data_IF_569925423470
#
_entry.id   IF_569925423470
#
_cell.length_a   1.000
_cell.length_b   1.000
_cell.length_c   1.000
_cell.angle_alpha   90.00
_cell.angle_beta   90.00
_cell.angle_gamma   90.00
#
_symmetry.space_group_name_H-M   'P 1'
#
loop_
_entity.id
_entity.type
_entity.pdbx_description
1 polymer ?
#
# COMPACT_ATOMS: atom_id res chain seq x y z
N UNK A 1 46.06 -13.96 9.86
CA UNK A 1 45.70 -12.94 8.61
C UNK A 1 44.40 -13.76 8.34
N UNK A 2 43.20 -13.07 8.86
CA UNK A 2 42.11 -13.60 8.17
C UNK A 2 41.59 -12.83 6.97
N UNK A 3 40.76 -13.70 6.09
CA UNK A 3 39.71 -13.89 5.39
C UNK A 3 38.98 -12.22 4.68
N UNK A 4 38.26 -12.70 3.64
CA UNK A 4 37.57 -13.83 3.11
C UNK A 4 37.35 -13.28 1.55
N UNK A 5 37.20 -14.49 0.85
CA UNK A 5 36.86 -15.14 -0.49
C UNK A 5 35.23 -15.11 -0.90
N UNK A 6 34.94 -14.02 -1.60
CA UNK A 6 33.48 -13.67 -2.09
C UNK A 6 32.77 -14.47 -2.75
N UNK A 7 31.65 -15.07 -1.61
CA UNK A 7 30.78 -15.84 -1.75
C UNK A 7 29.24 -15.46 -2.69
N UNK A 8 30.05 -15.39 -3.67
CA UNK A 8 28.56 -15.08 -5.25
C UNK A 8 27.81 -16.27 -5.21
N UNK A 9 26.53 -15.94 -4.14
CA UNK A 9 25.14 -16.09 -4.25
C UNK A 9 24.51 -16.08 -5.89
N UNK A 10 25.00 -17.69 -6.59
CA UNK A 10 24.11 -18.73 -7.77
C UNK A 10 22.79 -18.30 -7.03
N UNK A 11 21.91 -17.70 -7.96
CA UNK A 11 20.63 -17.39 -8.15
C UNK A 11 19.72 -18.80 -9.08
N UNK A 12 18.93 -19.52 -8.64
CA UNK A 12 18.69 -20.89 -9.66
C UNK A 12 17.37 -19.83 -10.51
N UNK A 13 17.66 -20.13 -11.92
CA UNK A 13 16.22 -19.82 -13.12
C UNK A 13 15.40 -21.16 -13.25
N UNK A 14 14.60 -20.74 -12.62
CA UNK A 14 13.13 -20.82 -12.67
C UNK A 14 12.28 -20.46 -13.77
N UNK A 15 11.48 -21.23 -14.85
CA UNK A 15 10.47 -20.41 -15.75
C UNK A 15 9.11 -20.63 -15.08
N UNK A 16 8.55 -19.22 -15.61
CA UNK A 16 7.21 -18.39 -15.83
C UNK A 16 6.22 -19.32 -16.08
N UNK A 17 5.48 -19.94 -14.96
CA UNK A 17 4.26 -20.39 -15.13
C UNK A 17 2.56 -19.16 -14.35
N UNK A 18 2.16 -18.20 -14.79
CA UNK A 18 1.42 -17.68 -14.33
C UNK A 18 -0.29 -18.25 -14.57
N UNK A 19 -0.91 -18.54 -13.87
CA UNK A 19 -2.54 -18.96 -14.03
C UNK A 19 -2.78 -18.05 -13.43
N UNK A 20 -4.56 -17.94 -13.72
CA UNK A 20 -5.07 -16.25 -13.33
C UNK A 20 -6.00 -16.66 -12.01
N UNK A 21 -5.66 -16.24 -11.13
CA UNK A 21 -6.79 -16.61 -9.82
C UNK A 21 -7.44 -14.89 -8.99
N UNK A 22 -8.49 -14.75 -9.46
CA UNK A 22 -9.55 -14.02 -8.81
C UNK A 22 -9.33 -12.83 -8.55
N UNK A 23 -10.46 -11.74 -8.44
CA UNK A 23 -11.20 -10.58 -8.79
C UNK A 23 -10.28 -9.69 -7.92
N UNK A 24 -9.61 -8.38 -8.49
CA UNK A 24 -8.77 -7.03 -8.06
C UNK A 24 -10.17 -6.18 -6.69
N UNK A 25 -9.15 -5.64 -5.77
CA UNK A 25 -9.71 -4.54 -5.01
C UNK A 25 -11.02 -3.38 -5.92
N UNK A 26 -10.80 -2.95 -6.76
CA UNK A 26 -11.71 -2.22 -8.07
C UNK A 26 -13.31 -3.06 -7.49
N UNK A 27 -13.27 -4.54 -7.43
CA UNK A 27 -14.73 -5.09 -7.08
C UNK A 27 -15.53 -4.85 -5.61
N UNK A 28 -14.37 -4.60 -5.01
CA UNK A 28 -14.47 -4.61 -3.35
C UNK A 28 -15.24 -2.76 -3.04
N UNK A 29 -14.44 -1.68 -4.00
CA UNK A 29 -15.36 -0.99 -4.00
C UNK A 29 -16.63 -0.23 -4.62
N UNK A 30 -16.92 -1.43 -5.94
CA UNK A 30 -18.23 -1.49 -6.41
C UNK A 30 -18.90 -2.56 -5.33
N UNK A 31 -18.50 -3.30 -4.49
CA UNK A 31 -19.68 -3.75 -3.81
C UNK A 31 -20.06 -3.00 -2.50
N UNK A 32 -19.50 -2.26 -1.89
CA UNK A 32 -20.04 -1.11 -1.12
C UNK A 32 -21.14 0.49 -1.58
N UNK A 33 -21.18 0.22 -2.87
CA UNK A 33 -22.00 0.90 -3.39
C UNK A 33 -23.48 0.59 -4.23
N UNK A 34 -23.78 -1.02 -4.28
CA UNK A 34 -25.06 -1.27 -4.40
C UNK A 34 -25.42 -2.51 -3.62
N UNK A 35 -26.03 -1.52 -2.36
CA UNK A 35 -27.15 -2.50 -1.41
C UNK A 35 -28.22 -1.46 -1.39
N UNK A 36 -29.24 -0.96 -2.13
CA UNK A 36 -30.62 -0.60 -2.41
C UNK A 36 -31.57 -2.40 -2.28
N UNK A 37 -32.08 -2.33 -1.40
CA UNK A 37 -33.25 -2.99 -0.94
C UNK A 37 -33.49 -3.10 0.55
N UNK A 38 -34.98 -2.68 0.56
CA UNK A 38 -35.52 -2.09 1.98
C UNK A 38 -36.48 -3.69 2.46
N UNK A 39 -36.91 -4.19 3.00
CA UNK A 39 -36.41 -4.07 4.51
C UNK A 39 -37.34 -5.57 4.60
N UNK A 40 -35.94 -6.31 6.11
CA UNK A 40 -36.63 -7.80 6.67
C UNK A 40 -36.62 -6.96 7.92
N UNK A 41 -37.96 -7.20 8.77
CA UNK A 41 -37.76 -6.92 10.57
C UNK A 41 -36.97 -7.26 11.28
N UNK A 42 -36.29 -6.51 11.92
CA UNK A 42 -35.15 -6.89 13.54
C UNK A 42 -35.99 -6.65 14.30
N UNK A 43 -37.31 -6.90 15.09
CA UNK A 43 -37.62 -5.93 16.71
C UNK A 43 -37.01 -6.45 17.64
N UNK A 44 -35.69 -6.06 18.54
CA UNK A 44 -35.00 -6.16 19.31
C UNK A 44 -34.02 -5.59 19.72
N UNK A 45 -33.74 -5.14 21.15
CA UNK A 45 -32.61 -4.32 21.46
C UNK A 45 -31.98 -2.94 21.26
N UNK A 46 -32.86 -1.96 21.58
CA UNK A 46 -32.05 -0.78 21.95
C UNK A 46 -31.09 -0.74 22.62
N UNK A 47 -30.43 0.13 22.46
CA UNK A 47 -28.53 0.36 23.16
C UNK A 47 -27.63 -0.28 23.01
N UNK A 48 -27.20 0.75 21.97
CA UNK A 48 -25.60 1.18 21.51
C UNK A 48 -26.08 1.87 20.26
N UNK A 49 -26.50 2.61 20.11
CA UNK A 49 -26.63 4.08 19.23
C UNK A 49 -25.61 4.52 19.41
N UNK A 50 -24.26 4.74 19.37
CA UNK A 50 -23.07 5.62 20.00
C UNK A 50 -22.56 6.25 18.62
N UNK A 51 -23.31 7.46 18.56
CA UNK A 51 -22.90 8.46 17.65
C UNK A 51 -22.61 8.39 16.24
N UNK A 52 -23.72 8.11 15.46
CA UNK A 52 -23.15 8.56 14.09
C UNK A 52 -23.01 9.81 13.80
N UNK A 53 -21.48 10.11 13.32
CA UNK A 53 -21.07 11.41 13.40
C UNK A 53 -22.13 11.35 12.41
N UNK A 54 -22.32 12.71 12.50
CA UNK A 54 -22.91 13.83 11.61
C UNK A 54 -21.53 14.13 10.89
N UNK A 55 -21.74 13.54 9.47
CA UNK A 55 -20.86 14.06 8.07
C UNK A 55 -21.35 14.91 7.71
N UNK A 56 -20.35 16.75 8.09
CA UNK A 56 -21.05 17.46 7.58
C UNK A 56 -21.64 17.46 5.49
N UNK A 57 -22.75 17.91 5.61
CA UNK A 57 -23.04 18.43 4.52
C UNK A 57 -22.07 18.40 3.28
N UNK A 58 -21.45 18.22 2.43
CA UNK A 58 -19.99 18.02 1.51
C UNK A 58 -20.41 19.82 1.24
N UNK A 59 -19.98 20.64 1.70
CA UNK A 59 -19.47 22.00 1.26
C UNK A 59 -18.99 22.04 -0.08
N UNK A 60 -19.27 22.04 -0.91
CA UNK A 60 -18.47 22.62 -2.31
C UNK A 60 -17.69 23.36 -2.03
N UNK A 61 -16.45 22.91 -2.53
CA UNK A 61 -14.96 23.47 -2.61
C UNK A 61 -15.09 24.41 -3.30
N UNK A 62 -14.37 25.86 -2.57
CA UNK A 62 -14.53 27.60 -3.47
C UNK A 62 -13.55 27.15 -4.91
N UNK A 63 -13.94 28.27 -5.56
CA UNK A 63 -12.94 27.86 -7.02
C UNK A 63 -11.19 28.32 -6.94
N UNK A 64 -10.94 28.67 -5.81
CA UNK A 64 -9.35 28.94 -5.54
C UNK A 64 -9.49 27.33 -4.93
N UNK A 65 -10.04 26.74 -4.53
CA UNK A 65 -10.02 24.78 -4.09
C UNK A 65 -9.77 24.01 -5.22
N UNK A 66 -10.84 24.44 -6.12
CA UNK A 66 -10.70 23.76 -7.16
C UNK A 66 -9.69 23.73 -7.99
N UNK A 67 -9.28 24.83 -8.39
CA UNK A 67 -8.30 25.16 -9.01
C UNK A 67 -7.07 24.73 -8.56
N UNK A 68 -6.48 24.50 -7.61
CA UNK A 68 -5.50 23.58 -6.79
C UNK A 68 -6.06 22.32 -7.35
N UNK A 69 -6.78 21.30 -7.14
CA UNK A 69 -7.32 20.11 -7.52
C UNK A 69 -7.24 19.85 -9.18
N UNK A 70 -7.69 20.88 -9.76
CA UNK A 70 -6.87 21.01 -11.31
C UNK A 70 -5.19 20.78 -11.48
N UNK A 71 -4.61 21.74 -10.83
CA UNK A 71 -3.37 21.93 -10.91
C UNK A 71 -2.83 20.59 -10.55
N UNK A 72 -3.66 19.91 -9.54
CA UNK A 72 -3.09 18.63 -8.91
C UNK A 72 -3.14 17.40 -9.85
N UNK A 73 -3.82 17.54 -10.43
CA UNK A 73 -4.50 16.23 -11.57
C UNK A 73 -3.55 16.80 -12.41
N UNK A 74 -3.34 17.85 -12.94
CA UNK A 74 -2.14 18.15 -14.39
C UNK A 74 -0.90 17.46 -14.08
N UNK A 75 -0.27 18.18 -12.36
CA UNK A 75 0.70 17.57 -11.65
C UNK A 75 0.88 15.96 -11.55
N UNK A 76 -0.15 15.12 -11.39
CA UNK A 76 -0.16 14.06 -11.18
C UNK A 76 -0.10 13.22 -12.33
N UNK A 77 -0.97 13.87 -13.78
CA UNK A 77 -0.95 12.90 -15.12
C UNK A 77 0.52 13.53 -15.44
N UNK A 78 1.63 14.39 -15.65
CA UNK A 78 3.33 13.89 -15.83
C UNK A 78 3.90 13.28 -15.29
N UNK A 79 3.34 12.89 -13.88
CA UNK A 79 4.09 11.89 -12.28
C UNK A 79 3.94 10.63 -13.26
N UNK A 80 2.81 10.14 -13.80
CA UNK A 80 2.01 9.30 -14.42
C UNK A 80 3.40 8.66 -15.64
N UNK A 81 3.40 9.79 -16.13
CA UNK A 81 4.06 9.31 -17.95
C UNK A 81 5.37 9.44 -17.52
N UNK A 82 6.25 10.46 -15.89
CA UNK A 82 7.64 9.56 -15.76
C UNK A 82 8.00 8.44 -14.89
N UNK A 83 6.72 8.05 -14.29
CA UNK A 83 6.77 7.12 -13.34
C UNK A 83 6.38 5.22 -14.10
N UNK A 84 5.78 5.75 -14.90
CA UNK A 84 5.10 4.40 -16.30
C UNK A 84 6.27 3.47 -16.60
N UNK A 85 7.60 3.53 -16.54
CA UNK A 85 8.73 2.57 -16.55
C UNK A 85 9.00 2.39 -15.27
N UNK A 86 9.08 2.40 -14.39
CA UNK A 86 9.34 1.90 -13.12
C UNK A 86 8.15 1.34 -12.26
N UNK A 87 7.05 1.78 -12.30
CA UNK A 87 5.96 1.60 -11.80
C UNK A 87 4.36 1.71 -12.21
N UNK A 88 3.61 0.60 -12.06
CA UNK A 88 2.09 0.64 -12.84
C UNK A 88 1.01 2.44 -12.12
N UNK A 89 2.06 2.39 -10.82
CA UNK A 89 1.39 3.54 -9.90
C UNK A 89 1.51 4.74 -9.60
N UNK A 90 0.71 5.84 -9.52
CA UNK A 90 1.72 7.04 -9.23
C UNK A 90 1.79 7.72 -7.76
N UNK A 91 2.93 7.31 -7.74
CA UNK A 91 3.08 8.32 -6.21
C UNK A 91 3.71 9.36 -6.10
N UNK A 92 2.60 10.60 -5.22
CA UNK A 92 3.14 11.87 -5.11
C UNK A 92 4.22 12.11 -3.61
N UNK A 93 5.12 12.97 -4.03
CA UNK A 93 5.78 13.33 -2.71
C UNK A 93 4.71 14.07 -1.76
N UNK A 94 4.84 14.34 -0.31
CA UNK A 94 3.62 14.58 0.52
C UNK A 94 3.66 16.27 0.00
N UNK A 95 5.02 16.92 0.00
CA UNK A 95 5.28 18.35 -0.55
C UNK A 95 5.90 18.22 -1.43
N UNK A 96 5.32 18.57 -3.34
CA UNK A 96 6.03 18.30 -4.58
C UNK A 96 6.18 20.20 -4.39
N UNK A 97 7.08 20.59 -4.62
CA UNK A 97 7.77 21.56 -5.57
C UNK A 97 7.56 21.66 -7.17
N UNK A 98 6.77 21.78 -7.58
CA UNK A 98 6.83 21.68 -9.31
C UNK A 98 8.06 22.47 -9.82
N UNK A 99 9.43 21.84 -10.41
CA UNK A 99 10.63 22.07 -11.45
C UNK A 99 10.12 23.28 -12.41
N UNK A 100 10.94 23.89 -12.38
CA UNK A 100 10.87 25.27 -13.63
C UNK A 100 11.67 24.49 -14.82
N UNK A 101 11.39 23.08 -15.20
CA UNK A 101 11.80 22.36 -16.87
C UNK A 101 10.69 21.77 -16.96
N UNK A 102 10.87 20.81 -18.40
CA UNK A 102 9.98 20.09 -19.09
C UNK A 102 9.91 18.95 -17.95
N UNK A 103 9.19 18.30 -18.00
CA UNK A 103 8.05 18.09 -18.70
C UNK A 103 6.39 18.43 -17.99
N UNK A 104 6.84 19.69 -17.08
CA UNK A 104 6.12 20.46 -16.69
C UNK A 104 5.69 21.45 -17.20
N UNK A 105 4.09 22.05 -16.07
CA UNK A 105 3.51 23.43 -17.01
C UNK A 105 4.32 24.78 -16.69
N UNK A 106 5.21 26.05 -17.48
CA UNK A 106 5.16 26.92 -17.10
C UNK A 106 4.45 27.34 -15.92
N UNK A 107 3.16 27.67 -15.87
CA UNK A 107 1.68 27.98 -14.76
C UNK A 107 2.23 27.33 -13.28
N UNK A 108 3.11 26.30 -13.30
CA UNK A 108 3.12 25.26 -12.15
C UNK A 108 4.25 25.81 -11.42
N UNK A 109 5.20 26.58 -12.19
CA UNK A 109 6.91 26.33 -11.73
C UNK A 109 6.74 26.97 -10.38
N UNK A 110 7.76 26.14 -9.78
CA UNK A 110 7.93 26.86 -7.91
C UNK A 110 6.65 26.56 -7.23
N UNK A 111 5.62 25.90 -7.77
CA UNK A 111 4.47 25.57 -6.86
C UNK A 111 4.30 24.88 -6.15
N UNK A 112 4.30 24.59 -4.79
CA UNK A 112 4.11 23.54 -3.97
C UNK A 112 2.62 22.92 -4.01
N UNK A 113 2.52 21.46 -4.45
CA UNK A 113 1.53 20.92 -4.48
C UNK A 113 1.71 19.42 -3.54
N UNK A 114 0.36 19.87 -2.69
CA UNK A 114 0.17 19.34 -1.45
C UNK A 114 -0.80 18.36 -1.52
N UNK A 115 0.09 17.06 -1.57
CA UNK A 115 -1.16 15.51 -1.58
C UNK A 115 -2.08 15.54 -0.47
N UNK A 116 -1.25 16.03 0.89
CA UNK A 116 -2.05 15.61 1.89
C UNK A 116 -3.57 16.19 1.71
N UNK A 117 -3.48 17.44 1.60
CA UNK A 117 -4.90 18.14 1.17
C UNK A 117 -6.05 17.36 0.42
N UNK A 118 -5.69 17.36 -0.66
CA UNK A 118 -6.20 16.10 -1.85
C UNK A 118 -6.59 14.73 -1.11
N UNK A 119 -5.89 14.09 -0.50
CA UNK A 119 -6.31 12.97 0.46
C UNK A 119 -6.95 13.57 1.47
N UNK A 120 -7.28 14.42 1.96
CA UNK A 120 -8.00 14.94 2.98
C UNK A 120 -9.11 15.33 2.40
N UNK A 121 -9.42 15.92 1.07
CA UNK A 121 -10.77 16.05 0.61
C UNK A 121 -11.40 15.08 0.12
N UNK A 122 -10.83 14.05 -0.56
CA UNK A 122 -11.25 13.05 -0.65
C UNK A 122 -12.01 12.26 0.37
N UNK A 123 -11.36 12.00 1.77
CA UNK A 123 -11.88 11.36 2.70
C UNK A 123 -12.96 12.08 2.79
N UNK A 124 -12.88 13.39 3.28
CA UNK A 124 -14.08 14.34 3.92
C UNK A 124 -15.07 14.36 2.38
N UNK A 125 -14.82 13.94 1.44
CA UNK A 125 -16.05 13.57 0.21
C UNK A 125 -16.44 15.05 -0.26
N UNK A 126 -15.42 15.67 -0.44
CA UNK A 126 -15.62 17.30 -0.92
C UNK A 126 -14.62 16.86 -2.13
N UNK A 127 -13.90 16.25 -2.65
CA UNK A 127 -14.14 16.31 -4.64
C UNK A 127 -14.50 16.06 -5.42
N UNK A 128 -14.69 17.10 -6.35
CA UNK A 128 -15.50 16.41 -7.29
C UNK A 128 -15.44 15.31 -8.30
N UNK A 129 -16.04 14.40 -8.43
CA UNK A 129 -16.53 12.98 -9.07
C UNK A 129 -15.36 13.13 -10.19
N UNK A 130 -15.25 14.25 -10.96
CA UNK A 130 -14.18 14.25 -12.37
C UNK A 130 -12.63 14.05 -11.85
N UNK A 131 -12.51 15.10 -10.66
CA UNK A 131 -11.47 15.47 -10.05
C UNK A 131 -10.49 13.40 -9.59
N UNK A 132 -11.56 13.30 -8.64
CA UNK A 132 -11.39 11.80 -8.64
C UNK A 132 -11.35 10.81 -9.75
N UNK A 133 -12.05 10.90 -10.48
CA UNK A 133 -12.17 9.60 -11.93
C UNK A 133 -10.56 10.27 -12.33
N UNK A 134 -10.28 11.24 -13.15
CA UNK A 134 -9.16 11.63 -13.28
C UNK A 134 -7.98 11.58 -12.45
N UNK A 135 -7.69 10.97 -10.91
CA UNK A 135 -7.10 10.98 -10.56
C UNK A 135 -6.68 9.07 -10.42
N UNK A 136 -8.22 8.82 -10.56
CA UNK A 136 -8.11 7.08 -10.68
C UNK A 136 -7.83 6.34 -12.03
N UNK A 137 -7.78 7.57 -12.89
CA UNK A 137 -7.47 6.97 -14.35
C UNK A 137 -5.78 7.18 -14.51
N UNK A 138 -5.20 7.70 -13.47
CA UNK A 138 -3.38 7.71 -13.49
C UNK A 138 -2.92 6.87 -12.19
N UNK A 139 -4.02 5.83 -11.91
CA UNK A 139 -3.67 4.43 -10.71
C UNK A 139 -3.01 5.51 -9.26
N UNK A 140 -3.79 6.95 -9.24
CA UNK A 140 -2.92 7.60 -8.03
C UNK A 140 -3.49 6.82 -6.61
N UNK A 141 -2.16 7.17 -5.51
CA UNK A 141 -2.03 6.05 -4.59
C UNK A 141 -3.03 7.16 -3.70
N UNK A 142 -4.30 6.63 -2.97
CA UNK A 142 -4.86 7.16 -1.81
C UNK A 142 -4.40 6.80 -0.60
N UNK A 143 -4.08 5.63 -0.14
CA UNK A 143 -3.47 5.48 0.95
C UNK A 143 -2.38 4.64 0.65
N UNK A 144 -1.22 5.88 0.70
CA UNK A 144 0.29 5.55 0.62
C UNK A 144 0.75 4.52 2.14
N UNK A 145 -0.21 4.22 3.04
CA UNK A 145 0.63 3.30 3.93
C UNK A 145 0.02 2.20 3.40
N UNK A 146 -1.08 1.94 3.27
CA UNK A 146 -1.94 0.72 2.44
C UNK A 146 -0.85 0.19 1.64
N UNK A 147 -0.88 0.73 0.76
CA UNK A 147 0.05 0.70 -0.42
C UNK A 147 1.52 0.46 -0.43
N UNK A 148 2.48 0.40 0.44
CA UNK A 148 3.37 0.57 1.18
C UNK A 148 3.63 -0.91 1.89
N UNK A 149 1.99 -1.25 2.59
CA UNK A 149 1.74 -2.03 3.11
C UNK A 149 2.06 -3.72 2.47
N UNK A 150 1.00 -3.26 1.40
CA UNK A 150 0.61 -4.68 0.23
C UNK A 150 2.15 -4.36 -0.68
N UNK A 151 2.88 -3.76 -0.72
CA UNK A 151 4.10 -3.81 -1.49
C UNK A 151 5.18 -4.86 -0.14
N UNK A 152 5.11 -5.06 1.10
CA UNK A 152 5.51 -5.47 1.36
C UNK A 152 5.51 -7.08 1.95
N UNK A 153 3.90 -6.97 1.72
CA UNK A 153 3.65 -8.52 1.48
C UNK A 153 3.21 -9.18 0.10
N UNK A 154 3.27 -8.61 -1.09
CA UNK A 154 3.63 -8.93 -2.10
C UNK A 154 5.13 -9.32 -2.44
N UNK A 155 6.34 -8.60 -1.89
CA UNK A 155 7.54 -9.17 -1.96
C UNK A 155 7.61 -10.17 -1.05
N UNK A 156 7.06 -10.47 0.40
CA UNK A 156 6.76 -11.63 1.57
C UNK A 156 6.56 -12.87 0.83
N UNK A 157 5.72 -12.88 -0.71
CA UNK A 157 4.96 -13.78 -1.05
C UNK A 157 6.25 -14.60 -1.71
N UNK A 158 6.86 -13.33 -2.94
CA UNK A 158 7.64 -13.85 -3.35
C UNK A 158 9.37 -14.46 -2.91
N UNK A 159 9.65 -14.09 -1.74
CA UNK A 159 10.40 -14.39 -1.21
C UNK A 159 10.69 -16.09 -0.33
N UNK A 160 8.77 -16.41 0.16
CA UNK A 160 8.44 -17.61 0.27
C UNK A 160 8.54 -18.07 -0.47
N UNK A 161 8.45 -18.21 -1.73
CA UNK A 161 8.04 -19.02 -3.08
C UNK A 161 9.48 -19.51 -3.73
N UNK A 162 10.32 -18.26 -3.55
CA UNK A 162 11.80 -18.68 -4.10
C UNK A 162 12.79 -19.35 -2.33
N UNK A 163 12.34 -19.00 -1.15
CA UNK A 163 13.21 -20.08 -0.30
C UNK A 163 12.11 -21.12 0.46
N UNK A 164 11.23 -20.78 0.47
CA UNK A 164 10.01 -21.88 0.97
C UNK A 164 10.12 -21.11 2.31
N UNK A 165 10.25 -20.28 2.84
CA UNK A 165 10.08 -19.62 4.26
C UNK A 165 9.95 -18.08 4.31
N UNK A 166 9.96 -17.57 5.51
CA UNK A 166 9.42 -16.04 5.47
C UNK A 166 10.80 -15.54 6.76
N UNK A 167 11.32 -16.28 6.77
CA UNK A 167 12.65 -15.86 6.89
C UNK A 167 13.53 -15.27 6.68
N UNK A 168 13.52 -13.70 6.46
CA UNK A 168 14.18 -12.93 5.96
C UNK A 168 15.64 -12.24 6.56
N UNK A 169 16.72 -12.52 5.89
CA UNK A 169 18.11 -11.66 6.57
C UNK A 169 17.40 -10.14 6.92
N UNK A 170 18.11 -9.88 7.47
CA UNK A 170 18.03 -8.44 7.86
C UNK A 170 18.41 -6.99 6.70
N UNK A 171 19.45 -7.39 6.34
CA UNK A 171 20.24 -6.65 5.43
C UNK A 171 19.91 -7.20 3.67
N UNK A 172 18.56 -8.08 3.36
CA UNK A 172 18.10 -8.76 2.42
C UNK A 172 17.55 -7.23 1.40
N UNK A 173 17.40 -7.08 0.45
CA UNK A 173 16.67 -5.96 -0.67
C UNK A 173 16.57 -6.96 -1.53
N UNK A 174 15.26 -6.49 -1.62
CA UNK A 174 14.35 -6.82 -3.39
C UNK A 174 15.49 -6.32 -4.43
N UNK A 175 16.26 -7.29 -5.11
CA UNK A 175 16.72 -6.91 -6.29
C UNK A 175 15.82 -5.48 -7.35
N UNK A 176 16.86 -4.83 -8.20
CA UNK A 176 15.98 -4.54 -9.18
C UNK A 176 16.03 -5.10 -10.44
N UNK A 177 15.24 -4.83 -11.28
CA UNK A 177 14.74 -4.96 -12.67
C UNK A 177 14.68 -6.23 -12.93
N UNK A 178 14.36 -7.44 -11.58
CA UNK A 178 14.47 -8.64 -11.65
C UNK A 178 12.99 -8.84 -11.69
N UNK A 179 12.12 -9.78 -12.65
CA UNK A 179 10.76 -10.05 -12.77
C UNK A 179 10.35 -10.98 -12.15
N UNK A 180 11.10 -11.71 -11.37
CA UNK A 180 10.38 -12.58 -10.25
C UNK A 180 9.67 -11.57 -9.41
N UNK A 181 10.36 -10.42 -9.39
CA UNK A 181 9.76 -9.35 -7.80
C UNK A 181 8.81 -8.51 -8.60
N UNK A 182 7.90 -8.26 -8.66
CA UNK A 182 6.64 -6.71 -8.85
C UNK A 182 7.78 -5.42 -8.71
N UNK A 183 7.13 -4.90 -9.77
CA UNK A 183 7.99 -3.39 -10.09
C UNK A 183 8.51 -3.06 -9.17
N UNK A 184 6.97 -2.56 -8.29
CA UNK A 184 6.50 -1.30 -7.15
C UNK A 184 7.69 -2.32 -5.97
N UNK A 185 7.85 -3.18 -5.92
CA UNK A 185 8.92 -3.96 -5.02
C UNK A 185 10.35 -4.18 -5.24
N UNK A 186 10.64 -3.61 -6.31
CA UNK A 186 12.37 -3.36 -6.18
C UNK A 186 12.64 -2.17 -5.41
N UNK A 187 14.27 -2.45 -4.89
CA UNK A 187 14.62 -2.04 -3.90
C UNK A 187 14.01 -2.04 -2.51
N UNK A 188 13.22 -2.15 -2.27
CA UNK A 188 12.24 -2.51 -0.84
C UNK A 188 13.60 -3.10 -0.54
N UNK A 189 13.48 -2.17 0.70
CA UNK A 189 14.86 -3.41 2.18
C UNK A 189 13.86 -3.94 2.48
N UNK A 190 13.30 -5.10 2.06
CA UNK A 190 12.41 -6.28 2.98
C UNK A 190 12.89 -6.98 4.33
N UNK A 191 14.28 -6.86 4.28
CA UNK A 191 14.97 -7.70 5.75
C UNK A 191 14.23 -6.68 7.05
N UNK A 192 14.68 -5.36 6.79
CA UNK A 192 14.30 -3.96 7.33
C UNK A 192 12.46 -3.98 8.12
N UNK A 193 11.65 -4.38 6.78
CA UNK A 193 10.87 -4.15 7.07
C UNK A 193 9.76 -5.07 7.93
N UNK A 194 10.64 -6.17 7.61
CA UNK A 194 10.28 -7.59 8.58
C UNK A 194 10.79 -8.10 9.65
N UNK A 195 11.96 -7.02 9.92
CA UNK A 195 12.33 -6.68 11.45
C UNK A 195 11.12 -5.72 12.15
N UNK A 196 11.05 -4.72 11.30
CA UNK A 196 9.88 -4.22 12.04
C UNK A 196 8.67 -4.55 12.03
N UNK A 197 8.13 -5.51 11.70
CA UNK A 197 6.78 -5.95 11.44
C UNK A 197 7.08 -7.17 13.16
N UNK A 198 8.09 -7.87 13.09
CA UNK A 198 8.44 -8.75 13.91
C UNK A 198 8.95 -8.03 15.47
N UNK A 199 9.52 -6.77 15.69
CA UNK A 199 9.51 -6.27 16.79
C UNK A 199 7.89 -5.53 16.95
N UNK A 200 7.48 -5.08 15.99
CA UNK A 200 5.84 -4.86 16.48
C UNK A 200 5.64 -5.61 17.60
N UNK A 201 5.25 -7.17 17.07
CA UNK A 201 4.36 -8.15 17.74
C UNK A 201 5.29 -8.14 19.37
N UNK A 202 6.73 -8.74 18.74
CA UNK A 202 7.51 -8.94 19.94
C UNK A 202 7.12 -8.61 21.25
N UNK A 203 7.43 -7.17 21.12
CA UNK A 203 7.84 -5.59 22.32
C UNK A 203 6.27 -5.78 22.65
N UNK A 204 5.08 -6.56 22.07
CA UNK A 204 4.05 -5.94 23.00
C UNK A 204 2.62 -7.44 23.01
N UNK A 205 3.31 -7.02 24.71
CA UNK A 205 1.53 -8.66 25.38
C UNK A 205 0.64 -8.49 24.76
N UNK A 206 0.12 -7.18 24.52
CA UNK A 206 -1.03 -6.86 23.99
C UNK A 206 -1.46 -7.24 22.19
N UNK A 207 -0.19 -6.93 21.57
CA UNK A 207 -0.26 -7.57 20.23
C UNK A 207 0.44 -8.54 19.82
N UNK A 208 0.78 -9.36 20.79
CA UNK A 208 0.73 -11.11 21.12
C UNK A 208 -0.40 -11.57 21.42
N UNK A 209 -0.92 -11.29 22.41
CA UNK A 209 -2.79 -11.55 22.28
C UNK A 209 -3.67 -11.57 21.77
N UNK A 210 -3.47 -9.72 21.08
CA UNK A 210 -4.13 -9.55 19.51
C UNK A 210 -4.55 -10.85 18.34
N UNK A 211 -2.94 -10.95 18.16
CA UNK A 211 -2.44 -11.64 16.56
C UNK A 211 -3.15 -12.98 17.32
N UNK A 212 -3.44 -13.66 18.63
CA UNK A 212 -3.71 -15.48 19.17
C UNK A 212 -5.40 -15.04 19.03
N UNK A 213 -6.04 -14.32 19.57
CA UNK A 213 -7.45 -13.77 19.44
C UNK A 213 -8.25 -13.18 18.66
N UNK A 214 -7.76 -12.06 17.94
CA UNK A 214 -8.14 -11.28 16.78
C UNK A 214 -7.44 -10.89 16.19
N UNK A 215 -6.96 -11.18 15.54
CA UNK A 215 -5.91 -10.22 14.56
C UNK A 215 -6.35 -9.33 13.52
N UNK A 216 -5.77 -8.63 13.54
CA UNK A 216 -5.75 -7.24 12.67
C UNK A 216 -6.08 -7.35 11.40
N UNK A 217 -6.21 -6.48 10.29
CA UNK A 217 -6.40 -7.17 8.84
C UNK A 217 -4.54 -7.33 8.31
N UNK A 218 -3.90 -6.48 8.79
CA UNK A 218 -2.34 -6.67 8.79
C UNK A 218 -1.81 -7.95 9.02
N UNK A 219 -2.09 -8.28 9.96
CA UNK A 219 -1.61 -9.54 10.88
C UNK A 219 -2.56 -10.67 10.20
N UNK A 220 -3.67 -10.33 9.47
CA UNK A 220 -4.59 -12.20 9.10
C UNK A 220 -3.89 -12.06 7.55
N UNK A 221 -3.02 -10.79 7.22
CA UNK A 221 -2.38 -11.18 6.02
C UNK A 221 -1.17 -11.63 5.54
N UNK A 222 -0.56 -11.27 6.87
CA UNK A 222 0.79 -12.07 7.39
C UNK A 222 0.22 -13.67 7.65
N UNK A 223 -1.00 -13.58 8.25
CA UNK A 223 -0.93 -15.09 8.39
C UNK A 223 -1.23 -16.30 7.07
N UNK A 224 -1.74 -15.52 6.44
CA UNK A 224 -2.57 -16.12 5.22
C UNK A 224 -1.11 -16.58 4.52
N UNK A 225 -0.19 -15.64 4.34
CA UNK A 225 1.17 -16.28 3.84
C UNK A 225 2.38 -17.06 4.73
N UNK A 226 1.44 -17.60 5.95
CA UNK A 226 2.23 -18.71 6.71
C UNK A 226 3.58 -17.67 7.30
N UNK A 227 3.20 -16.48 7.48
CA UNK A 227 4.36 -15.68 8.24
C UNK A 227 5.09 -16.23 9.72
N UNK A 228 6.29 -16.82 9.81
CA UNK A 228 6.91 -16.85 10.87
C UNK A 228 7.02 -15.46 11.65
N UNK A 229 6.15 -15.66 12.82
CA UNK A 229 6.27 -14.55 14.06
C UNK A 229 7.64 -14.96 15.01
N UNK A 230 8.30 -15.81 15.33
CA UNK A 230 8.57 -16.51 16.58
C UNK A 230 10.93 -16.67 15.70
N UNK A 231 10.66 -15.88 15.18
CA UNK A 231 12.44 -15.63 14.96
C UNK A 231 13.24 -15.73 15.78
N UNK A 232 13.04 -15.81 17.47
CA UNK A 232 13.80 -15.59 18.40
C UNK A 232 13.69 -17.02 19.27
N UNK A 233 13.08 -17.90 18.56
CA UNK A 233 13.12 -18.92 19.21
C UNK A 233 14.01 -20.22 18.49
N UNK A 234 15.02 -20.54 19.11
CA UNK A 234 15.94 -21.69 18.63
C UNK A 234 15.21 -22.52 17.88
N UNK A 235 16.04 -22.65 16.38
CA UNK A 235 14.95 -23.91 16.07
C UNK A 235 14.72 -25.70 16.99
N UNK A 236 13.79 -25.58 17.10
CA UNK A 236 13.99 -27.37 17.40
C UNK A 236 14.64 -27.95 16.57
N UNK A 237 15.07 -28.47 16.48
CA UNK A 237 16.05 -29.44 15.42
C UNK A 237 15.16 -30.74 15.45
N UNK A 238 14.07 -30.91 16.45
CA UNK A 238 13.55 -32.68 16.68
C UNK A 238 12.22 -32.56 15.62
N UNK A 239 12.42 -33.05 14.56
CA UNK A 239 11.19 -33.72 13.10
C UNK A 239 11.90 -33.50 12.12
#
# INVERSE_FOLDING_TARGET
MMDPDNGVQSHPRVAAIFSPSKPNDQEICKMMMLRTLAPQRWTGLRHFAKAASKTPKPVPLNDRALKRCDDFVTVAKVMRTLQAARSDMTDLPLDFVVPAEAPWPEQLYGKTIRTSEIRRFYKDGALPASVVDDLNSVHFIWDKFGYLWNNKIAALRVYKELYGHTRVPFAFVVPDEDPAWPKDTWNLRLGRAVSTILKDVQTSKRKQKQLETKPDARQQQLLEIDFDFTWDQPYDLSA
#
